data_IF_067278765756
#
_entry.id   IF_067278765756
#
_cell.length_a   1.000
_cell.length_b   1.000
_cell.length_c   1.000
_cell.angle_alpha   90.00
_cell.angle_beta   90.00
_cell.angle_gamma   90.00
#
_symmetry.space_group_name_H-M   'P 1'
#
loop_
_entity.id
_entity.type
_entity.pdbx_description
1 polymer ?
#
# COMPACT_ATOMS: atom_id res chain seq x y z
N UNK A 1 40.87 -24.87 34.67
CA UNK A 1 40.17 -23.61 34.16
C UNK A 1 39.48 -23.87 32.50
N UNK A 2 38.18 -24.06 32.31
CA UNK A 2 37.80 -24.28 31.31
C UNK A 2 37.47 -23.19 30.36
N UNK A 3 37.61 -23.23 28.74
CA UNK A 3 37.61 -21.75 28.24
C UNK A 3 36.32 -21.70 28.37
N UNK A 4 35.42 -20.55 28.33
CA UNK A 4 34.15 -19.99 28.10
C UNK A 4 33.85 -19.99 26.36
N UNK A 5 33.16 -20.73 26.52
CA UNK A 5 32.08 -20.97 25.15
C UNK A 5 31.60 -19.39 24.85
N UNK A 6 32.12 -18.66 23.55
CA UNK A 6 31.78 -17.52 22.87
C UNK A 6 30.51 -17.62 22.59
N UNK A 7 29.36 -16.80 22.98
CA UNK A 7 28.03 -17.19 22.36
C UNK A 7 28.45 -16.72 20.91
N UNK A 8 28.10 -17.83 19.82
CA UNK A 8 28.32 -17.80 18.42
C UNK A 8 27.43 -16.35 17.91
N UNK A 9 28.15 -15.82 16.96
CA UNK A 9 27.90 -14.61 16.22
C UNK A 9 26.89 -15.22 15.73
N UNK A 10 25.40 -14.49 15.85
CA UNK A 10 24.32 -14.96 15.21
C UNK A 10 24.19 -14.97 14.16
N UNK A 11 24.44 -15.80 13.24
CA UNK A 11 24.26 -15.95 11.87
C UNK A 11 23.23 -14.94 11.37
N UNK A 12 23.86 -13.92 10.91
CA UNK A 12 23.10 -13.37 10.06
C UNK A 12 21.85 -13.79 9.00
N UNK A 13 21.51 -14.78 8.91
CA UNK A 13 20.48 -14.94 7.31
C UNK A 13 20.66 -13.49 6.89
N UNK A 14 21.23 -13.50 5.88
CA UNK A 14 21.03 -12.73 4.82
C UNK A 14 18.97 -12.73 4.19
N UNK A 15 18.16 -12.96 4.96
CA UNK A 15 17.01 -13.09 4.40
C UNK A 15 16.43 -12.35 4.27
N UNK A 16 16.06 -11.55 3.26
CA UNK A 16 15.62 -10.19 3.50
C UNK A 16 14.07 -9.93 2.77
N UNK A 17 13.44 -9.23 2.80
CA UNK A 17 11.92 -9.28 2.11
C UNK A 17 12.83 -8.31 0.73
N UNK A 18 11.98 -8.55 -0.49
CA UNK A 18 12.29 -8.18 -1.75
C UNK A 18 10.90 -8.00 -2.36
N UNK A 19 10.23 -7.17 -2.43
CA UNK A 19 8.87 -5.89 -3.08
C UNK A 19 9.25 -5.99 -4.30
N UNK A 20 8.64 -6.87 -5.37
CA UNK A 20 8.33 -5.98 -6.34
C UNK A 20 7.08 -6.15 -7.40
N UNK A 21 7.06 -4.90 -7.90
CA UNK A 21 5.70 -4.18 -8.56
C UNK A 21 5.38 -5.20 -10.19
N UNK A 22 4.62 -5.43 -10.34
CA UNK A 22 4.06 -6.15 -11.61
C UNK A 22 3.89 -5.04 -12.43
N UNK A 23 4.66 -4.30 -13.60
CA UNK A 23 4.53 -3.38 -14.65
C UNK A 23 3.49 -4.14 -15.61
N UNK A 24 3.22 -5.13 -16.07
CA UNK A 24 2.32 -5.49 -16.76
C UNK A 24 0.89 -5.46 -16.53
N UNK A 25 0.72 -5.73 -15.02
CA UNK A 25 -0.47 -5.76 -14.00
C UNK A 25 -1.43 -4.23 -14.17
N UNK A 26 -0.31 -2.86 -14.07
CA UNK A 26 -0.27 -1.68 -14.44
C UNK A 26 -0.98 -1.54 -15.52
N UNK A 27 0.19 -2.17 -17.04
CA UNK A 27 -0.71 -1.89 -18.26
C UNK A 27 -1.73 -1.95 -18.59
N UNK A 28 -2.27 -3.43 -17.97
CA UNK A 28 -3.49 -4.45 -18.67
C UNK A 28 -4.72 -3.88 -18.23
N UNK A 29 -4.70 -3.03 -16.88
CA UNK A 29 -5.48 -2.80 -15.48
C UNK A 29 -5.79 -1.28 -15.72
N UNK A 30 -4.80 -0.41 -16.49
CA UNK A 30 -5.07 1.17 -16.73
C UNK A 30 -6.24 1.49 -17.43
N UNK A 31 -7.05 2.04 -16.85
CA UNK A 31 -8.28 3.10 -17.21
C UNK A 31 -8.19 4.57 -16.55
N UNK A 32 -9.39 5.57 -17.28
CA UNK A 32 -9.10 6.59 -16.94
C UNK A 32 -11.09 6.47 -16.11
N UNK A 33 -11.19 6.79 -14.90
CA UNK A 33 -12.29 7.25 -14.51
C UNK A 33 -12.31 8.80 -14.27
N UNK A 34 -13.61 9.05 -14.44
CA UNK A 34 -14.49 10.47 -14.31
C UNK A 34 -15.38 10.21 -13.15
N UNK A 35 -15.08 10.72 -12.31
CA UNK A 35 -15.77 10.22 -10.44
C UNK A 35 -15.60 11.51 -10.08
N UNK A 36 -17.60 11.90 -10.08
CA UNK A 36 -17.57 13.02 -8.92
C UNK A 36 -16.92 12.49 -7.13
N UNK A 37 -17.08 14.04 -6.60
CA UNK A 37 -15.98 14.05 -4.87
C UNK A 37 -17.09 13.73 -3.90
N UNK A 38 -18.42 13.47 -4.13
CA UNK A 38 -19.77 13.10 -3.42
C UNK A 38 -19.02 11.69 -3.22
N UNK A 39 -18.85 10.44 -4.54
CA UNK A 39 -18.36 8.97 -3.93
C UNK A 39 -16.47 8.78 -3.49
N UNK A 40 -15.60 9.67 -3.60
CA UNK A 40 -14.87 9.91 -3.30
C UNK A 40 -14.23 10.20 -1.53
N UNK A 41 -15.22 9.86 -0.57
CA UNK A 41 -15.07 10.25 0.67
C UNK A 41 -13.79 9.67 1.58
N UNK A 42 -14.20 8.05 1.13
CA UNK A 42 -13.09 7.31 1.81
C UNK A 42 -11.84 7.74 1.22
N UNK A 43 -11.53 8.25 -0.11
CA UNK A 43 -10.53 8.62 -0.78
C UNK A 43 -10.20 10.01 0.19
N UNK A 44 -10.75 10.80 -0.05
CA UNK A 44 -10.65 11.70 0.96
C UNK A 44 -10.02 11.89 2.50
N UNK A 45 -10.82 11.08 2.64
CA UNK A 45 -10.70 11.18 4.30
C UNK A 45 -9.19 10.41 4.64
N UNK A 46 -8.64 9.63 3.87
CA UNK A 46 -7.63 8.98 4.00
C UNK A 46 -6.50 9.62 2.62
N UNK A 47 -6.52 10.75 2.66
CA UNK A 47 -5.81 12.08 1.72
C UNK A 47 -5.44 11.06 0.24
N UNK A 48 -5.73 10.12 -0.20
CA UNK A 48 -5.36 9.28 -1.46
C UNK A 48 -5.70 10.80 -2.73
N UNK A 49 -6.00 11.90 -2.65
CA UNK A 49 -6.27 12.57 -3.84
C UNK A 49 -5.46 13.63 -3.65
N UNK A 50 -5.18 14.27 -4.97
CA UNK A 50 -4.19 15.27 -5.17
C UNK A 50 -4.87 16.76 -4.62
N UNK A 51 -3.86 17.65 -4.17
CA UNK A 51 -3.81 18.70 -3.41
C UNK A 51 -5.00 19.43 -3.94
N UNK A 52 -5.29 19.85 -5.20
CA UNK A 52 -6.34 20.45 -5.49
C UNK A 52 -8.15 19.96 -5.00
N UNK A 53 -7.80 18.55 -4.72
CA UNK A 53 -9.13 17.94 -4.41
C UNK A 53 -9.85 18.74 -2.78
N UNK A 54 -9.19 19.28 -2.43
CA UNK A 54 -9.05 19.89 -1.19
C UNK A 54 -9.29 21.16 -1.29
N UNK A 55 -8.93 21.70 -2.21
CA UNK A 55 -9.45 23.16 -2.59
C UNK A 55 -10.98 23.24 -2.79
N UNK A 56 -11.54 23.43 -1.57
CA UNK A 56 -13.02 23.77 -1.52
C UNK A 56 -13.30 24.44 -0.82
N UNK A 57 -13.96 25.39 -2.10
CA UNK A 57 -15.30 26.73 -1.70
C UNK A 57 -16.37 25.87 -0.74
N UNK A 58 -15.94 26.22 0.31
CA UNK A 58 -17.34 25.90 1.27
C UNK A 58 -18.49 26.46 1.13
N UNK A 59 -18.55 27.86 0.68
CA UNK A 59 -19.87 28.36 0.21
C UNK A 59 -19.94 28.23 -1.19
N UNK A 60 -19.69 27.42 -2.11
CA UNK A 60 -20.30 26.69 -3.28
C UNK A 60 -21.11 25.73 -3.04
N UNK A 61 -22.42 25.50 -2.59
CA UNK A 61 -22.96 24.39 -2.47
C UNK A 61 -22.98 22.84 -3.31
N UNK A 62 -22.10 23.50 -4.40
CA UNK A 62 -22.34 22.48 -5.88
C UNK A 62 -20.43 21.78 -5.76
N UNK A 63 -19.93 21.93 -4.82
CA UNK A 63 -18.81 21.38 -4.77
C UNK A 63 -18.45 20.08 -4.57
N UNK A 64 -19.80 19.63 -4.00
CA UNK A 64 -19.17 18.23 -3.71
C UNK A 64 -20.01 17.11 -5.02
N UNK A 65 -20.41 18.13 -5.98
CA UNK A 65 -20.52 17.52 -7.46
C UNK A 65 -19.39 17.71 -8.40
N UNK A 66 -18.25 18.15 -7.86
CA UNK A 66 -16.93 18.56 -8.86
C UNK A 66 -16.15 16.96 -9.44
N UNK A 67 -16.34 16.97 -10.63
CA UNK A 67 -15.38 15.92 -10.98
C UNK A 67 -14.12 15.57 -10.70
N UNK A 68 -13.41 14.93 -10.30
CA UNK A 68 -11.97 14.08 -10.27
C UNK A 68 -11.69 13.27 -11.73
N UNK A 69 -10.87 13.30 -11.94
CA UNK A 69 -10.27 12.29 -13.34
C UNK A 69 -9.05 11.85 -12.58
N UNK A 70 -9.25 10.06 -12.55
CA UNK A 70 -8.76 9.52 -11.55
C UNK A 70 -7.92 8.24 -13.17
N UNK A 71 -6.79 8.54 -12.91
CA UNK A 71 -6.24 7.20 -13.53
C UNK A 71 -6.18 5.63 -12.69
N UNK A 72 -7.16 4.82 -13.04
CA UNK A 72 -6.87 3.82 -12.29
C UNK A 72 -6.04 2.43 -12.62
N UNK A 73 -5.55 1.89 -11.65
CA UNK A 73 -4.69 0.58 -12.21
C UNK A 73 -4.51 -0.21 -10.80
N UNK A 74 -4.32 -1.46 -11.23
CA UNK A 74 -4.13 -2.85 -10.00
C UNK A 74 -3.07 -2.06 -9.61
N UNK A 75 -2.13 -2.48 -8.60
CA UNK A 75 -0.85 -2.01 -7.79
C UNK A 75 -0.62 -3.21 -7.32
N UNK A 76 -0.69 -4.41 -8.56
CA UNK A 76 0.30 -5.77 -7.45
C UNK A 76 1.70 -5.73 -7.30
N UNK A 77 2.41 -5.98 -5.96
CA UNK A 77 3.77 -6.04 -5.54
C UNK A 77 3.87 -7.60 -5.17
N UNK A 78 4.61 -8.40 -5.19
CA UNK A 78 5.18 -9.68 -4.68
C UNK A 78 6.55 -9.75 -3.84
N UNK A 79 6.38 -10.22 -3.06
CA UNK A 79 7.26 -10.37 -2.33
C UNK A 79 8.34 -11.83 -2.92
N UNK A 80 9.34 -11.40 -3.38
CA UNK A 80 10.52 -12.30 -4.33
C UNK A 80 12.05 -12.53 -3.42
N UNK A 81 11.52 -11.74 -2.13
CA UNK A 81 12.78 -12.21 -1.50
C UNK A 81 12.94 -13.85 -0.74
N UNK A 82 13.54 -13.17 0.54
CA UNK A 82 13.58 -14.65 1.44
C UNK A 82 13.30 -14.76 2.67
N UNK A 83 12.32 -13.63 3.24
CA UNK A 83 11.58 -13.52 4.08
C UNK A 83 10.57 -12.84 3.81
N UNK A 84 9.58 -12.58 4.85
CA UNK A 84 8.30 -12.16 4.84
C UNK A 84 8.64 -10.76 4.97
N UNK A 85 8.29 -10.12 4.29
CA UNK A 85 8.06 -7.98 4.44
C UNK A 85 6.78 -8.04 5.82
N UNK A 86 7.33 -7.51 6.79
CA UNK A 86 6.25 -7.25 7.65
C UNK A 86 6.19 -5.68 8.21
N UNK A 87 5.42 -5.30 8.52
CA UNK A 87 5.32 -4.07 9.15
C UNK A 87 5.83 -3.56 9.82
N UNK A 88 6.41 -2.45 10.27
CA UNK A 88 7.86 -1.74 10.71
C UNK A 88 6.28 -1.48 12.60
N UNK A 89 5.69 -0.85 12.31
CA UNK A 89 4.97 -0.68 13.38
C UNK A 89 4.21 -1.92 14.19
N UNK A 90 4.04 -1.48 15.60
CA UNK A 90 3.74 -2.98 16.55
C UNK A 90 2.05 -2.97 15.70
N UNK A 91 1.64 -3.67 16.52
CA UNK A 91 0.24 -4.83 15.99
C UNK A 91 -0.70 -3.46 17.06
N UNK A 92 -0.64 -3.09 17.96
CA UNK A 92 -0.90 -2.12 18.89
C UNK A 92 -1.15 -0.47 18.20
N UNK A 93 -0.28 0.03 17.98
CA UNK A 93 0.18 1.26 16.80
C UNK A 93 -0.78 0.93 15.21
N UNK A 94 -1.36 -0.14 14.78
CA UNK A 94 -2.01 -0.29 13.58
C UNK A 94 -3.26 0.77 13.79
N UNK A 95 -3.89 1.50 12.29
CA UNK A 95 -4.80 2.19 12.81
C UNK A 95 -6.31 1.66 11.98
N UNK A 96 -7.25 1.38 12.29
CA UNK A 96 -8.51 1.29 12.08
C UNK A 96 -9.17 1.98 11.46
N UNK A 97 -9.61 1.59 10.05
CA UNK A 97 -10.30 2.32 8.83
C UNK A 97 -11.28 1.78 8.48
N UNK A 98 -12.20 2.60 8.51
CA UNK A 98 -13.91 1.95 8.37
C UNK A 98 -14.12 1.99 7.19
N UNK A 99 -13.67 2.65 6.71
CA UNK A 99 -13.85 2.61 4.92
C UNK A 99 -13.61 1.10 4.48
N UNK A 100 -12.46 0.69 4.79
CA UNK A 100 -11.93 -0.47 4.59
C UNK A 100 -12.25 -1.75 5.32
N UNK A 101 -13.11 -1.54 6.69
CA UNK A 101 -13.13 -2.52 7.65
C UNK A 101 -11.93 -3.54 8.30
N UNK A 102 -11.17 -2.87 7.95
CA UNK A 102 -9.47 -3.47 8.35
C UNK A 102 -8.48 -2.40 8.99
N UNK A 103 -7.62 -3.25 10.02
CA UNK A 103 -6.37 -2.00 10.35
C UNK A 103 -5.64 -2.06 9.41
N UNK A 104 -4.57 -0.85 9.09
CA UNK A 104 -3.73 -0.23 8.54
C UNK A 104 -2.32 -0.14 9.58
N UNK A 105 -0.97 -1.36 8.94
CA UNK A 105 0.20 -1.68 9.42
C UNK A 105 0.98 -0.90 8.77
N UNK A 106 0.70 0.35 7.59
CA UNK A 106 1.84 1.11 7.39
C UNK A 106 0.78 2.40 6.47
N UNK A 107 1.64 3.61 7.11
CA UNK A 107 0.98 4.95 6.34
C UNK A 107 0.99 5.33 4.96
N UNK A 108 1.88 4.74 4.31
CA UNK A 108 2.72 4.54 3.46
C UNK A 108 3.20 3.45 2.59
N UNK A 109 2.52 2.87 1.80
CA UNK A 109 3.07 1.56 1.26
C UNK A 109 3.41 1.98 -0.31
N UNK A 110 3.01 3.27 -1.37
CA UNK A 110 3.53 3.29 -2.63
C UNK A 110 3.01 4.70 -3.25
N UNK A 111 3.97 5.43 -3.89
CA UNK A 111 3.13 6.50 -4.38
C UNK A 111 3.81 6.32 -5.92
N UNK A 112 2.57 7.13 -6.81
CA UNK A 112 2.23 7.04 -7.64
C UNK A 112 2.56 8.26 -8.80
N UNK A 113 3.12 8.70 -9.36
CA UNK A 113 3.66 9.47 -9.98
C UNK A 113 3.60 9.92 -11.79
N UNK A 114 2.26 10.50 -12.26
CA UNK A 114 3.19 10.98 -13.35
C UNK A 114 3.72 11.90 -13.77
N UNK A 115 4.65 11.72 -14.48
CA UNK A 115 6.46 12.67 -14.80
C UNK A 115 6.13 13.19 -16.47
N UNK A 116 6.30 14.08 -16.94
CA UNK A 116 6.44 14.85 -18.16
C UNK A 116 7.74 14.15 -18.99
N UNK A 117 8.03 14.16 -20.15
CA UNK A 117 9.70 13.66 -20.63
C UNK A 117 10.90 14.86 -19.93
N UNK A 118 10.40 15.70 -19.46
CA UNK A 118 11.32 16.85 -18.65
C UNK A 118 11.60 16.70 -17.21
N UNK A 119 10.54 15.47 -16.47
CA UNK A 119 10.84 15.03 -15.40
C UNK A 119 10.03 16.04 -14.03
N UNK A 120 9.24 16.52 -14.87
CA UNK A 120 8.15 17.50 -14.23
C UNK A 120 7.01 16.67 -13.86
N UNK A 121 6.45 16.66 -12.31
CA UNK A 121 5.21 15.94 -11.76
C UNK A 121 3.82 16.89 -12.37
N UNK A 122 3.32 16.24 -13.16
CA UNK A 122 2.24 16.17 -13.63
C UNK A 122 0.69 15.94 -12.75
N UNK A 123 0.62 14.86 -11.77
CA UNK A 123 0.01 14.08 -11.48
C UNK A 123 0.64 13.69 -10.25
N UNK A 124 0.16 13.78 -9.28
CA UNK A 124 0.60 13.27 -7.81
C UNK A 124 -0.87 11.89 -7.13
N UNK A 125 -0.03 10.64 -6.25
CA UNK A 125 -1.25 9.90 -5.88
C UNK A 125 -0.77 9.21 -5.05
N UNK A 126 -0.92 8.66 -4.26
CA UNK A 126 -0.20 7.50 -3.43
C UNK A 126 -1.39 6.14 -2.63
N UNK A 127 -0.98 5.01 -2.69
CA UNK A 127 -1.79 4.37 -1.77
C UNK A 127 -1.93 4.65 -0.20
N UNK A 128 -2.31 5.52 0.12
CA UNK A 128 -2.29 5.80 1.49
C UNK A 128 -2.76 4.64 2.68
N UNK A 129 -2.54 4.42 3.41
CA UNK A 129 -2.84 3.54 4.26
C UNK A 129 -3.40 2.26 4.11
N UNK A 130 -2.42 0.99 4.24
CA UNK A 130 -2.19 -0.16 3.71
C UNK A 130 -2.61 -1.23 4.66
N UNK A 131 -3.36 -2.38 4.35
CA UNK A 131 -2.97 -3.92 4.77
C UNK A 131 -1.83 -4.76 4.45
N UNK A 132 -1.29 -5.35 5.22
CA UNK A 132 -0.27 -6.03 3.98
C UNK A 132 -1.31 -7.41 4.34
N UNK A 133 -1.56 -7.87 3.27
CA UNK A 133 -2.18 -9.72 3.00
C UNK A 133 -1.88 -10.37 1.89
N UNK A 134 -1.87 -11.81 1.93
CA UNK A 134 -1.59 -12.08 1.02
C UNK A 134 -3.34 -12.70 0.04
N UNK A 135 -2.81 -11.66 -0.83
CA UNK A 135 -4.17 -12.08 -1.97
C UNK A 135 -3.69 -13.22 -2.95
N UNK A 136 -2.72 -13.80 -3.21
CA UNK A 136 -2.27 -14.50 -4.71
C UNK A 136 -0.94 -15.01 -4.04
N UNK A 137 -0.81 -16.29 -4.38
CA UNK A 137 0.47 -16.89 -4.05
C UNK A 137 1.07 -17.31 -5.08
N UNK A 138 1.95 -17.67 -5.52
CA UNK A 138 2.45 -18.74 -6.53
C UNK A 138 2.38 -20.08 -5.90
N UNK A 139 2.23 -21.11 -6.44
CA UNK A 139 2.26 -22.41 -6.84
C UNK A 139 1.98 -23.47 -4.97
N UNK A 140 3.90 -22.84 -4.38
CA UNK A 140 4.51 -23.60 -3.21
C UNK A 140 4.15 -22.41 -2.01
N UNK A 141 3.92 -21.29 -2.33
CA UNK A 141 3.50 -20.12 -1.64
C UNK A 141 2.46 -20.26 -0.33
N UNK A 142 2.46 -19.95 0.97
CA UNK A 142 1.91 -20.42 1.74
C UNK A 142 1.18 -18.66 2.18
N UNK A 143 -0.11 -18.65 1.88
CA UNK A 143 -0.88 -17.24 2.53
C UNK A 143 -0.83 -17.44 3.95
N UNK A 144 -0.30 -16.79 4.07
CA UNK A 144 0.09 -16.57 5.81
C UNK A 144 -0.84 -15.03 6.63
N UNK A 145 -0.88 -14.05 5.98
CA UNK A 145 -1.46 -12.81 6.21
C UNK A 145 -2.45 -12.38 6.16
N UNK A 146 -3.83 -12.30 6.53
CA UNK A 146 -5.19 -11.89 6.13
C UNK A 146 -5.17 -10.78 7.27
N UNK A 147 -6.15 -9.64 6.74
CA UNK A 147 -5.91 -8.33 7.44
C UNK A 147 -7.63 -8.28 8.12
N UNK A 148 -8.65 -9.53 7.94
CA UNK A 148 -9.44 -9.68 8.55
C UNK A 148 -9.52 -10.21 10.40
N UNK A 149 -10.49 -9.80 11.36
CA UNK A 149 -10.15 -9.87 12.19
C UNK A 149 -9.08 -9.64 13.30
N UNK A 150 -8.67 -8.87 13.24
CA UNK A 150 -7.41 -8.10 13.25
C UNK A 150 -6.38 -9.30 13.38
N UNK A 151 -6.17 -9.84 12.21
CA UNK A 151 -4.85 -10.71 11.21
C UNK A 151 -4.15 -10.15 11.75
N UNK A 152 -2.90 -10.90 11.27
CA UNK A 152 -1.43 -10.50 11.52
C UNK A 152 -1.15 -10.28 10.08
N UNK A 153 -0.29 -9.31 9.66
CA UNK A 153 0.12 -8.63 8.25
C UNK A 153 1.27 -8.89 8.07
N UNK A 154 1.77 -8.74 6.89
CA UNK A 154 2.50 -8.95 5.96
C UNK A 154 2.53 -9.33 4.47
N UNK A 155 3.56 -9.74 3.82
CA UNK A 155 3.45 -10.64 2.11
C UNK A 155 4.62 -11.55 2.60
N UNK A 156 4.08 -12.84 2.50
CA UNK A 156 4.71 -13.57 2.81
C UNK A 156 5.84 -14.12 1.33
N UNK A 157 6.65 -14.90 1.38
CA UNK A 157 7.66 -15.40 0.31
C UNK A 157 6.47 -15.91 -0.70
N UNK A 158 6.82 -15.08 -1.61
CA UNK A 158 6.21 -16.03 -2.97
C UNK A 158 4.70 -15.75 -3.50
N UNK A 159 4.40 -14.87 -2.22
CA UNK A 159 3.15 -13.95 -2.35
C UNK A 159 3.71 -12.64 -2.43
#
# INVERSE_FOLDING_TARGET
LKPKHKPNKQQIENDLPDLEPDPHEVERSAFIEHRSIIFLQCAMEENCLSGSAYEIDRNDPTWIFNTRILLRFTASIRNIGKSDFRPFRQKNQWLWHSCHQHYHSMEIFATFDIIDMNGNRMAQGHKASFCLEDNECLDDGNANYVCADYGDQGISVDC
#
